data_IF_085941398122
#
_entry.id   IF_085941398122
#
_cell.length_a   1.000
_cell.length_b   1.000
_cell.length_c   1.000
_cell.angle_alpha   90.00
_cell.angle_beta   90.00
_cell.angle_gamma   90.00
#
_symmetry.space_group_name_H-M   'P 1'
#
loop_
_entity.id
_entity.type
_entity.pdbx_description
1 polymer ?
#
# COMPACT_ATOMS: atom_id res chain seq x y z
N UNK A 1 5.46 -15.13 3.04
CA UNK A 1 3.89 -14.34 2.63
C UNK A 1 3.69 -14.99 1.46
N UNK A 2 2.84 -15.25 1.17
CA UNK A 2 1.90 -14.84 -0.01
C UNK A 2 0.44 -14.06 -0.12
N UNK A 3 0.54 -13.99 -1.42
CA UNK A 3 -0.86 -13.43 -1.79
C UNK A 3 -1.06 -13.63 -3.55
N UNK A 4 -2.66 -13.71 -3.63
CA UNK A 4 -3.29 -13.61 -5.17
C UNK A 4 -3.62 -12.20 -5.33
N UNK A 5 -2.84 -12.25 -6.69
CA UNK A 5 -3.32 -11.05 -7.67
C UNK A 5 -4.05 -11.14 -8.82
N UNK A 6 -4.77 -11.24 -9.20
CA UNK A 6 -5.53 -11.19 -9.96
C UNK A 6 -5.42 -13.18 -11.40
N UNK A 7 -5.56 -13.72 -9.87
CA UNK A 7 -4.79 -15.12 -10.29
C UNK A 7 -4.05 -15.91 -10.12
N UNK A 8 -3.33 -14.63 -10.45
CA UNK A 8 -1.33 -14.81 -10.21
C UNK A 8 -1.10 -14.91 -8.14
N UNK A 9 -0.19 -15.92 -8.46
CA UNK A 9 0.58 -15.56 -6.92
C UNK A 9 1.60 -15.34 -6.61
N UNK A 10 1.47 -14.75 -6.07
CA UNK A 10 3.00 -13.78 -5.47
C UNK A 10 3.44 -13.90 -3.81
N UNK A 11 5.34 -14.50 -4.13
CA UNK A 11 6.06 -14.70 -2.67
C UNK A 11 7.14 -13.20 -2.64
N UNK A 12 6.46 -13.15 -1.51
CA UNK A 12 7.36 -12.00 -0.80
C UNK A 12 7.47 -12.36 0.60
N UNK A 13 8.47 -11.77 1.21
CA UNK A 13 9.42 -12.16 2.27
C UNK A 13 8.92 -11.89 3.50
N UNK A 14 8.07 -10.57 3.45
CA UNK A 14 7.08 -9.81 4.59
C UNK A 14 6.19 -9.10 4.49
N UNK A 15 5.59 -8.76 5.63
CA UNK A 15 3.77 -8.14 5.14
C UNK A 15 4.51 -6.61 4.17
N UNK A 16 5.58 -6.22 4.41
CA UNK A 16 5.97 -4.79 4.14
C UNK A 16 6.24 -4.59 2.67
N UNK A 17 7.23 -6.33 2.30
CA UNK A 17 7.25 -6.48 0.95
C UNK A 17 5.99 -6.54 -0.01
N UNK A 18 4.83 -7.81 0.94
CA UNK A 18 3.97 -7.80 -0.16
C UNK A 18 3.11 -6.68 -0.28
N UNK A 19 2.98 -5.45 0.70
CA UNK A 19 2.26 -4.28 0.68
C UNK A 19 2.78 -3.64 -0.48
N UNK A 20 4.21 -3.30 -0.97
CA UNK A 20 5.03 -2.20 -1.86
C UNK A 20 4.70 -3.47 -3.00
N UNK A 21 4.37 -4.55 -3.15
CA UNK A 21 4.46 -5.49 -4.66
C UNK A 21 3.11 -5.16 -5.04
N UNK A 22 2.05 -5.33 -3.63
CA UNK A 22 0.50 -5.01 -4.54
C UNK A 22 0.43 -3.63 -4.98
N UNK A 23 1.06 -3.05 -3.93
CA UNK A 23 0.76 -1.03 -4.66
C UNK A 23 1.03 -0.75 -5.64
N UNK A 24 2.47 -1.28 -6.07
CA UNK A 24 3.71 -1.43 -7.42
C UNK A 24 2.34 -1.92 -8.62
N UNK A 25 2.35 -3.20 -8.47
CA UNK A 25 1.17 -3.92 -9.35
C UNK A 25 -0.25 -3.11 -10.12
N UNK A 26 -0.94 -2.19 -8.97
CA UNK A 26 -1.69 -1.48 -9.30
C UNK A 26 -1.64 -0.81 -10.02
N UNK A 27 -0.16 -0.06 -9.45
CA UNK A 27 0.27 1.59 -10.12
C UNK A 27 0.75 0.76 -10.96
N UNK A 28 1.19 0.36 -11.66
CA UNK A 28 1.43 -0.36 -12.81
C UNK A 28 0.41 -0.39 -14.33
N UNK A 29 -0.91 -0.53 -13.46
CA UNK A 29 -1.59 -0.83 -14.49
C UNK A 29 -2.94 0.79 -14.78
N UNK A 30 -2.83 1.25 -13.33
CA UNK A 30 -3.86 2.26 -13.50
C UNK A 30 -3.24 3.18 -12.81
N UNK A 31 -1.83 3.84 -12.97
CA UNK A 31 -1.11 4.88 -12.69
C UNK A 31 -1.75 6.26 -12.75
N UNK A 32 -2.91 6.77 -13.25
CA UNK A 32 -3.79 7.75 -12.46
C UNK A 32 -5.00 7.72 -11.29
N UNK A 33 -4.86 6.22 -11.15
CA UNK A 33 -6.27 6.41 -9.53
C UNK A 33 -5.10 6.50 -8.46
N UNK A 34 -3.72 6.79 -8.65
CA UNK A 34 -2.98 6.94 -7.48
C UNK A 34 -2.95 7.91 -6.54
N UNK A 35 -3.53 9.74 -7.33
CA UNK A 35 -3.98 10.28 -6.01
C UNK A 35 -5.41 10.23 -5.15
N UNK A 36 -6.04 9.66 -5.98
CA UNK A 36 -7.07 9.05 -5.69
C UNK A 36 -6.94 8.29 -4.48
N UNK A 37 -5.85 7.17 -4.76
CA UNK A 37 -5.58 6.23 -3.29
C UNK A 37 -4.62 6.97 -2.40
N UNK A 38 -3.93 7.89 -2.53
CA UNK A 38 -3.11 8.73 -1.50
C UNK A 38 -4.17 9.31 -0.60
N UNK A 39 -5.32 9.89 -1.18
CA UNK A 39 -6.03 10.93 -0.18
C UNK A 39 -6.92 9.70 0.04
N UNK A 40 -7.67 8.60 0.24
CA UNK A 40 -8.15 7.60 0.21
C UNK A 40 -7.58 7.06 1.37
N UNK A 41 -6.56 6.77 1.86
CA UNK A 41 -5.72 6.15 2.99
C UNK A 41 -4.78 7.66 3.64
N UNK A 42 -5.29 8.99 3.52
CA UNK A 42 -4.37 9.97 3.93
C UNK A 42 -5.66 9.59 5.54
N UNK A 43 -4.35 10.17 6.57
CA UNK A 43 -5.07 10.58 7.93
C UNK A 43 -4.27 12.03 8.71
N UNK A 44 -5.20 12.86 9.26
CA UNK A 44 -4.68 14.42 10.00
C UNK A 44 -3.34 13.87 10.26
N UNK A 45 -2.51 12.30 10.89
CA UNK A 45 -1.59 12.14 11.51
C UNK A 45 -0.18 12.13 10.35
N UNK A 46 -0.59 11.30 9.51
CA UNK A 46 0.04 9.93 8.73
C UNK A 46 -0.47 10.22 7.15
N UNK A 47 0.39 10.79 6.05
CA UNK A 47 0.41 10.98 4.83
C UNK A 47 1.38 9.21 4.30
N UNK A 48 0.39 8.20 4.51
CA UNK A 48 0.85 7.01 4.16
C UNK A 48 1.42 6.74 3.03
N UNK A 49 0.55 7.72 1.66
CA UNK A 49 1.52 7.48 0.60
C UNK A 49 1.71 9.25 0.14
N UNK A 50 2.56 9.27 -0.05
CA UNK A 50 2.90 10.14 -0.69
C UNK A 50 4.31 10.58 -2.09
N UNK A 51 4.34 11.75 -2.28
CA UNK A 51 5.38 11.82 -3.69
C UNK A 51 7.20 11.94 -2.85
N UNK A 52 6.96 12.39 -1.94
CA UNK A 52 8.05 12.32 -0.91
C UNK A 52 7.98 11.62 0.34
N UNK A 53 9.45 10.85 0.84
CA UNK A 53 9.93 10.28 1.93
C UNK A 53 9.53 10.86 2.78
N UNK A 54 9.85 12.04 3.21
CA UNK A 54 9.48 13.00 3.87
C UNK A 54 8.52 13.29 4.55
N UNK A 55 7.41 13.22 3.59
CA UNK A 55 5.78 13.71 3.91
C UNK A 55 5.34 12.98 4.57
N UNK A 56 5.64 11.06 4.53
CA UNK A 56 5.14 10.55 5.12
C UNK A 56 5.18 10.27 6.23
N UNK A 57 5.64 10.74 7.21
CA UNK A 57 5.30 11.56 8.84
C UNK A 57 5.99 12.80 9.44
N UNK A 58 5.41 13.53 8.95
CA UNK A 58 5.96 15.35 8.97
C UNK A 58 5.79 15.50 10.39
N UNK A 59 5.37 14.81 11.31
CA UNK A 59 5.40 15.17 12.49
C UNK A 59 6.36 13.96 13.67
N UNK A 60 6.88 13.22 13.00
CA UNK A 60 7.99 12.43 13.34
C UNK A 60 8.59 12.40 12.06
N UNK A 61 9.46 12.44 11.52
CA UNK A 61 10.22 12.38 10.15
C UNK A 61 11.49 11.20 10.79
N UNK A 62 11.44 11.31 11.91
CA UNK A 62 12.84 10.08 12.48
C UNK A 62 12.48 8.65 12.42
N UNK A 63 10.76 8.66 11.95
CA UNK A 63 9.90 7.50 12.12
C UNK A 63 9.61 7.04 10.30
N UNK A 64 9.90 8.29 9.37
CA UNK A 64 9.51 8.14 8.24
C UNK A 64 10.72 6.77 7.49
N UNK A 65 10.00 5.59 8.19
CA UNK A 65 10.64 5.00 6.84
C UNK A 65 9.34 4.48 5.13
N UNK A 66 10.30 4.49 4.21
CA UNK A 66 8.86 4.67 3.08
C UNK A 66 9.95 3.31 2.25
N UNK A 67 9.26 3.21 1.49
CA UNK A 67 9.69 2.38 -0.01
C UNK A 67 8.94 2.87 -0.73
N UNK A 68 9.62 3.20 -2.01
CA UNK A 68 8.54 3.62 -3.54
C UNK A 68 8.21 2.20 -3.83
N UNK A 69 6.79 2.32 -4.63
CA UNK A 69 6.34 1.28 -5.21
C UNK A 69 5.88 2.06 -6.42
N UNK A 70 6.30 3.16 -7.01
CA UNK A 70 6.01 3.59 -8.08
C UNK A 70 6.34 4.88 -8.88
N UNK A 71 7.21 5.48 -9.87
CA UNK A 71 7.68 6.58 -9.93
C UNK A 71 7.06 7.46 -9.21
N UNK A 72 8.17 8.37 -8.08
CA UNK A 72 7.81 9.44 -7.20
C UNK A 72 6.63 9.23 -5.83
N UNK A 73 6.01 8.12 -6.24
CA UNK A 73 5.44 7.47 -4.89
C UNK A 73 5.55 6.67 -4.00
N UNK A 74 5.57 6.87 -2.52
CA UNK A 74 5.96 6.08 -1.80
C UNK A 74 5.05 5.89 -0.34
N UNK A 75 5.08 4.84 -0.04
CA UNK A 75 4.35 4.26 1.00
C UNK A 75 5.25 4.08 2.48
N UNK A 76 4.23 4.79 3.46
CA UNK A 76 5.11 4.15 4.52
C UNK A 76 5.05 2.83 5.08
N UNK A 77 6.23 2.43 5.90
CA UNK A 77 6.45 0.78 6.51
C UNK A 77 6.82 0.91 7.92
N UNK A 78 6.38 1.71 8.63
CA UNK A 78 6.49 1.97 9.90
C UNK A 78 4.70 1.82 10.47
N UNK A 79 4.31 0.92 9.93
CA UNK A 79 2.70 1.10 10.25
C UNK A 79 2.33 -0.72 10.37
N UNK A 80 1.31 -1.07 11.34
CA UNK A 80 0.96 -2.01 11.91
C UNK A 80 0.82 -3.07 10.58
N UNK A 81 -0.03 -4.20 10.63
CA UNK A 81 -0.54 -5.15 9.59
C UNK A 81 -1.90 -4.73 9.09
N UNK A 82 -2.76 -4.27 10.69
CA UNK A 82 -4.16 -4.18 10.65
C UNK A 82 -3.65 -2.50 9.36
N UNK A 83 -3.07 -1.67 9.87
CA UNK A 83 -2.98 -0.69 9.30
C UNK A 83 -3.08 -0.86 7.52
N UNK A 84 -1.86 -1.69 7.19
CA UNK A 84 -1.54 -2.44 5.89
C UNK A 84 -2.39 -2.68 4.89
N UNK A 85 -3.26 -4.21 6.18
CA UNK A 85 -5.11 -4.13 5.43
C UNK A 85 -5.52 -2.74 4.98
N UNK A 86 -6.10 -1.83 6.03
CA UNK A 86 -6.54 -1.04 5.96
C UNK A 86 -6.11 -0.31 4.62
N UNK A 87 -5.30 0.21 4.30
CA UNK A 87 -4.26 0.82 2.80
C UNK A 87 -4.70 -0.41 1.67
N UNK A 88 -4.55 -1.88 1.44
CA UNK A 88 -4.96 -2.93 0.91
C UNK A 88 -6.60 -3.00 0.52
N UNK A 89 -7.11 -2.66 1.54
CA UNK A 89 -9.13 -2.82 1.27
C UNK A 89 -9.18 -1.55 0.59
N UNK A 90 -8.47 -0.25 1.22
CA UNK A 90 -8.70 0.96 0.13
C UNK A 90 -8.56 1.20 -1.16
N UNK A 91 -6.47 0.41 -1.61
CA UNK A 91 -6.77 -0.07 -2.81
C UNK A 91 -7.46 -0.68 -3.72
N UNK A 92 -8.26 -1.86 -3.26
CA UNK A 92 -9.10 -2.33 -3.38
C UNK A 92 -10.43 -1.75 -4.30
N UNK A 93 -10.81 -0.88 -3.18
CA UNK A 93 -12.06 0.15 -3.36
C UNK A 93 -11.68 1.16 -4.37
N UNK A 94 -10.53 1.86 -4.62
CA UNK A 94 -10.34 2.67 -5.55
C UNK A 94 -9.64 1.86 -6.71
N UNK A 95 -9.05 0.81 -6.89
CA UNK A 95 -9.11 0.15 -7.88
C UNK A 95 -9.97 -0.77 -8.63
N UNK A 96 -10.83 -0.76 -8.10
CA UNK A 96 -12.73 -1.00 -7.99
C UNK A 96 -12.64 -3.03 -8.10
N UNK A 97 -11.61 -3.73 -7.45
CA UNK A 97 -10.98 -4.56 -7.11
C UNK A 97 -11.78 -5.54 -6.03
N UNK A 98 -12.46 -6.63 -6.17
CA UNK A 98 -12.99 -7.70 -5.51
C UNK A 98 -12.39 -8.27 -4.49
N UNK A 99 -11.95 -8.26 -3.15
CA UNK A 99 -11.53 -9.16 -2.12
C UNK A 99 -12.52 -10.89 -2.03
N UNK A 100 -11.95 -11.86 -1.95
CA UNK A 100 -10.79 -12.33 -2.26
C UNK A 100 -10.68 -12.74 -4.06
N UNK A 101 -11.55 -11.67 -4.99
CA UNK A 101 -11.89 -12.88 -5.98
C UNK A 101 -10.72 -11.97 -6.81
N UNK A 102 -10.42 -10.96 -6.86
CA UNK A 102 -9.35 -10.11 -8.01
C UNK A 102 -7.89 -10.10 -6.86
N UNK A 103 -8.25 -10.04 -5.70
CA UNK A 103 -6.70 -9.84 -4.53
C UNK A 103 -7.52 -10.70 -3.11
N UNK A 104 -6.23 -11.41 -2.95
CA UNK A 104 -6.35 -12.59 -1.99
C UNK A 104 -4.85 -12.24 -1.27
N UNK A 105 -4.74 -11.62 0.02
CA UNK A 105 -4.08 -11.82 1.05
C UNK A 105 -4.65 -11.52 2.38
N UNK A 106 -3.68 -12.35 2.88
CA UNK A 106 -3.76 -12.59 4.44
C UNK A 106 -2.49 -12.14 5.63
N UNK A 107 -2.27 -11.10 5.88
CA UNK A 107 -1.16 -10.55 6.99
C UNK A 107 -1.06 -11.15 8.28
N UNK A 108 -0.43 -11.38 8.88
CA UNK A 108 -0.50 -11.57 10.17
C UNK A 108 -0.81 -10.98 11.51
N UNK A 109 -2.05 -10.81 12.00
CA UNK A 109 -2.46 -10.05 12.67
C UNK A 109 -2.90 -8.89 12.40
N UNK A 110 -3.71 -9.15 11.09
CA UNK A 110 -4.17 -7.97 10.53
C UNK A 110 -6.31 -7.49 10.87
#
# INVERSE_FOLDING_TARGET
MTFTLFGREHHCLTAKDALVEILGKLAARDPEKLPALAEAVRTPKLNVIARMPSDINPGRPDLARAAEFAPGWFVGLNISNRQKMTIIRSACAVFELALPADLDVNLPNS
#
